data_IF_311463555905
#
_entry.id   IF_311463555905
#
_cell.length_a   1.000
_cell.length_b   1.000
_cell.length_c   1.000
_cell.angle_alpha   90.00
_cell.angle_beta   90.00
_cell.angle_gamma   90.00
#
_symmetry.space_group_name_H-M   'P 1'
#
loop_
_entity.id
_entity.type
_entity.pdbx_description
1 polymer ?
#
# COMPACT_ATOMS: atom_id res chain seq x y z
N UNK A 1 -25.37 -55.73 -21.49
CA UNK A 1 -25.73 -54.11 -22.10
C UNK A 1 -24.67 -53.58 -22.10
N UNK A 2 -25.39 -52.60 -22.92
CA UNK A 2 -24.80 -51.37 -23.85
C UNK A 2 -23.35 -50.42 -22.83
N UNK A 3 -22.78 -50.41 -23.68
CA UNK A 3 -22.46 -49.07 -23.91
C UNK A 3 -21.98 -47.84 -23.66
N UNK A 4 -20.87 -46.97 -23.80
CA UNK A 4 -20.67 -46.49 -24.63
C UNK A 4 -19.60 -45.82 -24.33
N UNK A 5 -17.91 -45.83 -24.88
CA UNK A 5 -17.11 -44.76 -25.13
C UNK A 5 -16.69 -43.36 -24.76
N UNK A 6 -15.55 -42.86 -24.75
CA UNK A 6 -14.69 -41.95 -25.21
C UNK A 6 -13.13 -42.13 -25.54
N UNK A 7 -12.54 -42.67 -26.06
CA UNK A 7 -11.15 -41.99 -27.22
C UNK A 7 -10.80 -40.99 -26.69
N UNK A 8 -9.16 -41.51 -26.30
CA UNK A 8 -8.87 -40.00 -27.06
C UNK A 8 -7.11 -40.14 -27.47
N UNK A 9 -7.08 -39.14 -28.87
CA UNK A 9 -6.50 -39.15 -29.56
C UNK A 9 -5.13 -38.76 -29.19
N UNK A 10 -4.16 -39.12 -29.76
CA UNK A 10 -2.91 -38.62 -30.43
C UNK A 10 -2.80 -38.67 -31.80
N UNK A 11 -2.12 -37.62 -32.12
CA UNK A 11 -0.96 -36.92 -31.92
C UNK A 11 -0.71 -35.54 -32.63
N UNK A 12 0.20 -34.74 -33.44
CA UNK A 12 2.04 -35.18 -33.32
C UNK A 12 3.15 -34.09 -33.10
N UNK A 13 3.93 -34.11 -33.16
CA UNK A 13 4.74 -33.37 -32.76
C UNK A 13 5.67 -32.80 -33.87
N UNK A 14 6.55 -31.43 -34.32
CA UNK A 14 7.53 -30.68 -34.90
C UNK A 14 6.71 -29.54 -35.71
N UNK A 15 7.76 -28.24 -35.77
CA UNK A 15 9.25 -28.16 -35.63
C UNK A 15 9.18 -26.72 -34.87
N UNK A 16 10.63 -27.35 -34.55
CA UNK A 16 11.53 -25.87 -33.76
C UNK A 16 12.03 -24.86 -34.60
N UNK A 17 11.79 -23.94 -35.11
CA UNK A 17 12.75 -23.01 -35.57
C UNK A 17 12.42 -21.69 -34.59
N UNK A 18 13.83 -20.87 -35.18
CA UNK A 18 14.76 -20.11 -33.73
C UNK A 18 14.20 -18.34 -33.70
N UNK A 19 13.87 -17.70 -32.65
CA UNK A 19 13.63 -16.53 -32.43
C UNK A 19 14.66 -15.97 -31.31
N UNK A 20 16.11 -15.92 -31.87
CA UNK A 20 16.78 -15.09 -31.27
C UNK A 20 16.33 -14.33 -30.06
N UNK A 21 17.41 -14.50 -28.68
CA UNK A 21 17.40 -13.55 -27.73
C UNK A 21 17.75 -12.28 -27.60
N UNK A 22 16.43 -11.91 -27.77
CA UNK A 22 16.79 -10.22 -27.83
C UNK A 22 17.00 -9.74 -26.13
N UNK A 23 18.37 -9.66 -26.08
CA UNK A 23 18.84 -9.14 -24.23
C UNK A 23 18.47 -7.99 -24.01
N UNK A 24 17.41 -8.53 -23.29
CA UNK A 24 16.76 -7.24 -22.63
C UNK A 24 17.42 -6.93 -21.67
N UNK A 25 17.79 -5.19 -22.49
CA UNK A 25 19.20 -4.16 -21.62
C UNK A 25 18.45 -4.70 -19.89
N UNK A 26 19.27 -4.66 -18.94
CA UNK A 26 19.25 -4.61 -17.79
C UNK A 26 17.74 -3.45 -17.56
N UNK A 27 16.95 -3.89 -17.09
CA UNK A 27 15.81 -3.41 -16.58
C UNK A 27 16.46 -2.62 -14.86
N UNK A 28 16.58 -1.46 -15.29
CA UNK A 28 16.70 -0.87 -13.79
C UNK A 28 15.70 -1.17 -12.75
N UNK A 29 15.54 -2.20 -11.80
CA UNK A 29 14.67 -2.38 -10.80
C UNK A 29 14.68 -1.24 -10.16
N UNK A 30 14.04 -0.32 -10.80
CA UNK A 30 13.66 1.29 -9.90
C UNK A 30 13.21 0.60 -8.42
N UNK A 31 13.21 0.39 -7.13
CA UNK A 31 12.66 0.09 -6.44
C UNK A 31 11.76 0.86 -5.83
N UNK A 32 10.71 0.61 -5.86
CA UNK A 32 9.08 1.56 -5.74
C UNK A 32 9.15 1.19 -3.61
N UNK A 33 9.29 2.31 -2.86
CA UNK A 33 9.13 1.93 -1.48
C UNK A 33 7.55 2.28 -1.23
N UNK A 34 6.80 1.64 -0.15
CA UNK A 34 5.35 1.88 0.31
C UNK A 34 5.61 2.94 1.08
N UNK A 35 5.08 4.49 0.75
CA UNK A 35 4.99 5.64 1.60
C UNK A 35 3.73 5.32 3.22
N UNK A 36 4.07 4.98 4.22
CA UNK A 36 2.71 4.92 5.20
C UNK A 36 2.08 6.41 5.82
N UNK A 37 1.11 5.61 5.94
CA UNK A 37 -0.35 7.04 6.27
C UNK A 37 0.05 7.74 7.28
N UNK A 38 1.29 7.08 8.14
CA UNK A 38 1.25 7.85 9.63
C UNK A 38 2.79 7.28 9.85
N UNK A 39 3.21 8.19 10.89
CA UNK A 39 4.80 7.91 10.86
C UNK A 39 4.89 7.34 12.34
N UNK A 40 5.74 6.91 12.36
CA UNK A 40 5.81 6.60 14.43
C UNK A 40 6.43 7.83 14.92
N UNK A 41 6.39 8.01 15.69
CA UNK A 41 6.57 9.96 16.71
C UNK A 41 6.99 9.31 18.16
N UNK A 42 8.26 9.73 18.93
CA UNK A 42 8.24 10.25 19.88
C UNK A 42 7.60 10.82 20.75
N UNK A 43 6.33 10.26 21.64
CA UNK A 43 5.52 10.92 22.67
C UNK A 43 6.07 12.66 23.24
N UNK A 44 7.17 12.44 23.09
CA UNK A 44 8.14 13.53 23.60
C UNK A 44 8.15 14.49 22.90
N UNK A 45 8.31 14.60 21.63
CA UNK A 45 8.15 15.38 20.59
C UNK A 45 6.76 16.11 20.11
N UNK A 46 5.59 15.43 20.84
CA UNK A 46 4.39 15.64 20.11
C UNK A 46 3.73 16.00 21.31
N UNK A 47 4.09 17.37 22.41
CA UNK A 47 2.80 17.21 23.50
C UNK A 47 1.22 17.42 23.26
N UNK A 48 1.25 18.13 22.22
CA UNK A 48 -0.43 18.24 21.89
C UNK A 48 -1.29 16.76 21.72
N UNK A 49 -0.79 16.00 21.40
CA UNK A 49 -1.50 14.75 21.15
C UNK A 49 -1.38 14.19 22.91
N UNK A 50 -0.33 14.35 23.84
CA UNK A 50 0.45 13.81 24.73
C UNK A 50 -0.63 14.51 25.73
N UNK A 51 -0.64 15.98 25.96
CA UNK A 51 -1.41 16.68 26.48
C UNK A 51 -3.02 16.05 26.59
N UNK A 52 -3.27 15.94 24.56
CA UNK A 52 -4.97 15.56 25.25
C UNK A 52 -4.91 14.26 25.83
N UNK A 53 -4.59 13.32 25.49
CA UNK A 53 -4.58 12.29 25.77
C UNK A 53 -4.76 12.25 27.41
N UNK A 54 -3.83 12.51 28.65
CA UNK A 54 -3.55 12.98 29.22
C UNK A 54 -4.98 13.74 30.35
N UNK A 55 -5.35 14.64 29.48
CA UNK A 55 -6.54 15.69 29.61
C UNK A 55 -7.90 14.32 30.16
N UNK A 56 -7.81 13.85 28.99
CA UNK A 56 -9.24 12.58 28.72
C UNK A 56 -9.20 12.09 29.70
N UNK A 57 -7.67 11.42 29.84
CA UNK A 57 -7.74 9.99 30.96
C UNK A 57 -7.82 10.52 32.09
N UNK A 58 -7.70 11.48 32.07
CA UNK A 58 -7.27 12.47 34.25
C UNK A 58 -9.05 12.69 34.61
N UNK A 59 -9.94 13.20 33.97
CA UNK A 59 -11.50 12.55 33.81
C UNK A 59 -11.67 10.94 34.03
N UNK A 60 -11.25 10.21 33.87
CA UNK A 60 -11.52 8.72 33.74
C UNK A 60 -11.05 8.16 34.69
N UNK A 61 -9.78 8.45 35.09
CA UNK A 61 -8.98 7.58 35.83
C UNK A 61 -7.89 8.51 36.45
N UNK A 62 -8.38 9.67 37.41
CA UNK A 62 -7.04 10.68 38.20
C UNK A 62 -5.94 10.07 38.51
N UNK A 63 -6.05 9.13 39.23
CA UNK A 63 -4.80 8.49 39.91
C UNK A 63 -3.72 7.86 39.06
N UNK A 64 -3.98 7.64 38.23
CA UNK A 64 -3.75 6.79 36.92
C UNK A 64 -2.30 7.27 36.07
N UNK A 65 -1.30 6.87 35.93
CA UNK A 65 -0.22 7.55 35.40
C UNK A 65 0.00 6.67 33.83
N UNK A 66 -0.49 7.75 32.97
CA UNK A 66 -0.79 7.88 32.05
C UNK A 66 0.78 7.24 31.15
N UNK A 67 1.11 6.59 30.15
CA UNK A 67 2.28 5.84 29.63
C UNK A 67 2.23 6.01 27.97
N UNK A 68 2.11 6.63 27.67
CA UNK A 68 2.17 6.32 26.08
C UNK A 68 3.23 5.59 25.27
N UNK A 69 3.11 4.79 24.80
CA UNK A 69 3.90 3.72 24.49
C UNK A 69 4.01 4.23 22.60
N UNK A 70 3.35 4.04 21.92
CA UNK A 70 3.39 4.68 20.57
C UNK A 70 2.37 5.74 20.25
N UNK A 71 2.96 6.79 19.50
CA UNK A 71 2.29 7.93 18.76
C UNK A 71 2.18 7.92 17.50
N UNK A 72 1.45 8.34 16.52
CA UNK A 72 1.17 8.31 15.14
C UNK A 72 0.76 9.67 14.88
N UNK A 73 1.32 10.33 13.67
CA UNK A 73 1.42 11.80 13.21
C UNK A 73 0.99 11.25 11.82
N UNK A 74 0.08 11.92 11.29
CA UNK A 74 -0.10 11.92 9.99
C UNK A 74 1.28 11.86 9.12
N UNK A 75 1.46 11.49 7.98
CA UNK A 75 2.76 11.84 7.18
C UNK A 75 2.16 12.66 6.13
N UNK A 76 3.30 13.85 6.36
CA UNK A 76 3.15 14.91 5.52
C UNK A 76 3.04 14.53 3.80
N UNK A 77 3.64 13.47 3.40
CA UNK A 77 3.98 12.92 1.86
C UNK A 77 2.70 12.36 1.89
N UNK A 78 2.31 11.14 2.15
CA UNK A 78 1.06 10.65 2.22
C UNK A 78 -0.25 11.53 2.14
N UNK A 79 -0.51 12.68 3.46
CA UNK A 79 -1.03 13.55 3.02
C UNK A 79 -1.45 14.29 1.60
N UNK A 80 -0.05 14.99 1.32
CA UNK A 80 -0.17 15.76 0.11
C UNK A 80 -0.48 14.85 -1.09
N UNK A 81 0.39 13.69 -1.54
CA UNK A 81 0.03 13.05 -2.09
C UNK A 81 -1.65 12.33 -2.57
N UNK A 82 -2.07 11.83 -1.63
CA UNK A 82 -3.55 11.58 -0.91
C UNK A 82 -4.65 13.04 -1.57
N UNK A 83 -4.31 14.20 -1.26
CA UNK A 83 -5.03 15.24 -1.53
C UNK A 83 -4.81 15.77 -2.78
N UNK A 84 -3.67 15.69 -3.89
CA UNK A 84 -3.21 15.83 -4.90
C UNK A 84 -3.92 14.75 -6.02
N UNK A 85 -4.68 13.36 -5.18
CA UNK A 85 -5.08 12.00 -5.61
C UNK A 85 -6.45 12.17 -5.55
N UNK A 86 -7.05 12.96 -4.75
CA UNK A 86 -8.69 13.91 -4.51
C UNK A 86 -8.77 14.57 -5.37
N UNK A 87 -7.86 15.92 -5.64
CA UNK A 87 -8.24 16.69 -6.31
C UNK A 87 -8.74 16.20 -7.88
N UNK A 88 -7.62 15.37 -8.30
CA UNK A 88 -7.96 14.97 -9.73
C UNK A 88 -9.01 14.01 -9.69
N UNK A 89 -9.40 12.94 -8.74
CA UNK A 89 -10.36 12.10 -8.69
C UNK A 89 -11.84 13.27 -8.60
N UNK A 90 -12.03 14.24 -8.10
CA UNK A 90 -12.97 15.52 -8.56
C UNK A 90 -13.13 16.02 -9.61
N UNK A 91 -11.77 15.83 -10.16
CA UNK A 91 -12.56 16.17 -11.89
C UNK A 91 -13.06 15.13 -12.61
N UNK A 92 -12.58 14.28 -12.25
CA UNK A 92 -12.96 12.79 -13.03
C UNK A 92 -15.21 12.60 -13.09
N UNK A 93 -15.14 13.16 -12.09
CA UNK A 93 -16.90 13.00 -12.34
C UNK A 93 -17.39 12.64 -10.95
N UNK A 94 -18.52 12.08 -11.03
CA UNK A 94 -19.40 11.57 -9.58
C UNK A 94 -18.97 10.21 -9.29
N UNK A 95 -17.87 9.63 -9.32
CA UNK A 95 -16.79 8.67 -9.11
C UNK A 95 -16.07 8.77 -7.83
N UNK A 96 -16.58 7.61 -7.02
CA UNK A 96 -15.86 7.29 -6.06
C UNK A 96 -14.45 6.81 -5.90
N UNK A 97 -13.26 7.48 -5.79
CA UNK A 97 -11.80 6.72 -5.64
C UNK A 97 -11.18 6.32 -4.26
N UNK A 98 -10.76 5.21 -4.30
CA UNK A 98 -10.02 4.66 -2.97
C UNK A 98 -8.36 4.48 -3.23
N UNK A 99 -7.80 5.45 -2.55
CA UNK A 99 -6.22 5.18 -2.95
C UNK A 99 -5.57 4.45 -1.98
N UNK A 100 -5.30 3.12 -2.51
CA UNK A 100 -4.99 2.19 -1.43
C UNK A 100 -3.54 2.17 -1.56
N UNK A 101 -2.47 2.70 -2.05
CA UNK A 101 -0.89 2.52 -1.41
C UNK A 101 -0.24 3.74 -2.91
N UNK A 102 0.16 4.64 -1.90
CA UNK A 102 0.97 5.17 -2.27
C UNK A 102 2.68 4.84 -2.48
N UNK A 103 3.63 5.30 -3.25
CA UNK A 103 4.73 4.57 -3.75
C UNK A 103 5.89 5.15 -4.01
N UNK A 104 6.94 5.77 -3.47
CA UNK A 104 7.93 6.36 -3.34
C UNK A 104 9.00 5.59 -4.43
N UNK A 105 9.55 6.45 -5.51
CA UNK A 105 10.77 5.73 -5.79
C UNK A 105 12.17 5.91 -4.96
N UNK A 106 12.66 4.62 -5.09
CA UNK A 106 14.18 4.54 -4.50
C UNK A 106 15.22 4.79 -5.04
N UNK A 107 16.07 5.44 -4.98
CA UNK A 107 17.42 5.56 -6.02
C UNK A 107 18.04 5.05 -5.54
#
# INVERSE_FOLDING_TARGET
MFGWLHRKKQPPQTPVEPTTKKVAAPVETTQWETVPNFLEVDPKTELTASLIAAAVTADSAPDAKLVLKHLYVENPEAKRVGLIASAIAAGDGDAQYVVKSIKKKVD
#
